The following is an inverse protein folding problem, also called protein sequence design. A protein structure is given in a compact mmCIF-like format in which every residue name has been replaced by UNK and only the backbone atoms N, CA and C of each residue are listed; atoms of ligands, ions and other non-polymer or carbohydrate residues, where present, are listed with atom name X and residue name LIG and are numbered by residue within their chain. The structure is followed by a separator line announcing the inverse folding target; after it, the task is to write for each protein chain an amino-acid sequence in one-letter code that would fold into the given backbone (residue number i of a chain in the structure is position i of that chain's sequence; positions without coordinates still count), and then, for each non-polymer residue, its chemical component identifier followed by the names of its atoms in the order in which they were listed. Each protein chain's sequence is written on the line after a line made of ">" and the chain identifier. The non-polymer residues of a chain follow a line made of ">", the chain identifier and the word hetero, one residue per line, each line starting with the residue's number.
data_IF_502127999802
#
_entry.id   IF_502127999802
#
_cell.length_a   1.000
_cell.length_b   1.000
_cell.length_c   1.000
_cell.angle_alpha   90.00
_cell.angle_beta   90.00
_cell.angle_gamma   90.00
#
_symmetry.space_group_name_H-M   'P 1'
#
loop_
_entity.id
_entity.type
_entity.pdbx_description
1 polymer ?
#
# COMPACT_ATOMS: atom_id res chain seq x y z
N UNK A 1 2.86 -8.45 -9.85
CA UNK A 1 2.03 -7.55 -10.22
C UNK A 1 3.11 -6.01 -10.06
N UNK A 2 3.04 -5.30 -9.47
CA UNK A 2 3.67 -3.82 -8.65
C UNK A 2 5.27 -4.33 -9.96
N UNK A 3 6.08 -5.03 -9.65
CA UNK A 3 7.23 -5.42 -10.48
C UNK A 3 6.96 -5.08 -11.92
N UNK A 4 5.64 -5.88 -12.76
CA UNK A 4 5.44 -5.93 -13.85
C UNK A 4 4.99 -4.85 -14.80
N UNK A 5 4.43 -4.02 -13.65
CA UNK A 5 3.68 -2.73 -13.95
C UNK A 5 5.31 -1.79 -14.05
N UNK A 6 6.33 -2.26 -13.86
CA UNK A 6 7.28 -1.05 -13.80
C UNK A 6 7.77 -0.03 -12.70
N UNK A 7 6.93 -0.24 -11.78
CA UNK A 7 7.16 0.06 -10.52
C UNK A 7 8.48 -0.29 -9.93
N UNK A 8 9.30 1.09 -9.70
CA UNK A 8 10.70 0.89 -9.48
C UNK A 8 11.27 0.91 -7.69
N UNK A 9 10.12 0.67 -6.85
CA UNK A 9 10.27 0.65 -5.31
C UNK A 9 10.71 -0.67 -4.96
N UNK A 10 11.19 -0.58 -3.63
CA UNK A 10 11.92 -1.93 -3.08
C UNK A 10 10.71 -2.59 -2.40
N UNK A 11 10.93 -3.66 -2.44
CA UNK A 11 9.97 -4.42 -1.43
C UNK A 11 10.10 -4.89 -0.39
N UNK A 12 9.88 -4.85 0.82
CA UNK A 12 10.41 -5.06 1.78
C UNK A 12 9.12 -5.39 3.08
N UNK A 13 9.67 -7.23 3.20
CA UNK A 13 8.95 -8.03 4.01
C UNK A 13 9.04 -7.50 5.55
N UNK A 14 7.52 -7.82 6.24
CA UNK A 14 7.38 -7.61 7.71
C UNK A 14 8.33 -9.22 8.24
N UNK A 15 8.35 -10.21 7.24
CA UNK A 15 8.92 -11.51 7.76
C UNK A 15 10.30 -11.51 8.14
N UNK A 16 10.61 -10.81 6.95
CA UNK A 16 12.72 -10.63 7.74
C UNK A 16 12.95 -9.62 8.95
N UNK A 17 11.94 -8.96 9.56
CA UNK A 17 11.90 -8.42 10.59
C UNK A 17 11.60 -8.82 11.72
N UNK A 18 12.85 -8.78 12.69
CA UNK A 18 12.31 -9.46 14.00
C UNK A 18 10.81 -8.95 14.51
N UNK A 19 10.16 -10.47 15.32
CA UNK A 19 8.94 -10.14 15.00
C UNK A 19 8.76 -9.83 17.05
N UNK A 20 8.47 -8.76 17.10
CA UNK A 20 8.11 -7.82 18.15
C UNK A 20 6.04 -8.10 18.49
N UNK A 21 6.20 -8.44 19.69
CA UNK A 21 5.01 -8.75 20.31
C UNK A 21 4.39 -7.23 20.65
N UNK A 22 2.78 -6.93 19.72
CA UNK A 22 2.16 -5.91 19.35
C UNK A 22 2.60 -5.49 17.92
N UNK A 23 0.63 -5.51 17.49
CA UNK A 23 0.36 -5.53 16.24
C UNK A 23 0.61 -4.33 15.30
N UNK A 24 0.90 -3.16 16.16
CA UNK A 24 1.29 -1.91 15.78
C UNK A 24 2.87 -1.80 15.57
N UNK A 25 3.65 -2.31 16.31
CA UNK A 25 4.73 -2.35 16.29
C UNK A 25 5.57 -2.40 15.28
N UNK A 26 5.43 -3.62 14.68
CA UNK A 26 5.60 -4.23 13.66
C UNK A 26 5.19 -3.46 11.98
N UNK A 27 4.43 -2.55 12.18
CA UNK A 27 4.82 -1.69 11.34
C UNK A 27 5.21 -0.70 11.65
N UNK A 28 5.37 0.12 13.03
CA UNK A 28 6.74 0.63 13.02
C UNK A 28 8.03 0.61 12.52
N UNK A 29 8.13 -1.24 13.12
CA UNK A 29 9.76 -1.49 12.50
C UNK A 29 10.06 -1.86 10.48
N UNK A 30 8.85 -1.98 10.21
CA UNK A 30 8.80 -2.11 8.89
C UNK A 30 8.75 -0.82 8.25
N UNK A 31 8.10 0.50 8.94
CA UNK A 31 8.33 1.92 8.46
C UNK A 31 9.82 2.43 8.55
N UNK A 32 10.13 1.71 9.84
CA UNK A 32 11.72 2.13 9.77
C UNK A 32 12.93 1.46 9.03
N UNK A 33 12.72 0.27 8.59
CA UNK A 33 13.27 -0.56 7.99
C UNK A 33 13.14 0.17 6.67
N UNK A 34 12.14 0.62 5.73
CA UNK A 34 12.16 1.34 4.96
C UNK A 34 12.45 3.29 4.70
N UNK A 35 12.83 3.29 5.99
CA UNK A 35 13.63 4.72 6.22
C UNK A 35 12.21 6.11 5.88
N UNK A 36 10.97 5.51 6.17
CA UNK A 36 9.93 6.12 5.98
C UNK A 36 9.60 7.21 7.07
N UNK A 37 9.23 8.49 6.90
CA UNK A 37 9.16 9.30 7.97
C UNK A 37 7.14 9.78 7.93
N UNK A 38 6.46 8.57 7.34
CA UNK A 38 4.90 8.84 6.91
C UNK A 38 4.45 7.25 6.90
N UNK A 39 3.87 7.21 8.04
CA UNK A 39 3.09 5.77 7.86
C UNK A 39 1.45 5.85 7.11
N UNK A 40 1.41 5.22 6.03
CA UNK A 40 -0.08 5.69 5.50
C UNK A 40 -0.95 4.84 5.83
N UNK A 41 -1.85 4.92 6.52
CA UNK A 41 -2.89 3.82 6.40
C UNK A 41 -4.77 4.06 6.38
N UNK A 42 -5.14 3.07 6.23
CA UNK A 42 -6.69 3.35 5.72
C UNK A 42 -7.19 3.71 6.90
N UNK A 43 -8.52 4.56 6.47
CA UNK A 43 -8.99 4.56 7.78
C UNK A 43 -9.88 3.71 8.62
N UNK A 44 -10.02 2.43 7.84
CA UNK A 44 -10.50 1.35 8.57
C UNK A 44 -9.45 1.01 9.96
N UNK A 45 -8.23 0.89 9.46
CA UNK A 45 -6.73 0.40 10.13
C UNK A 45 -6.49 1.34 11.08
N UNK A 46 -6.68 2.48 11.20
CA UNK A 46 -6.61 3.66 12.19
C UNK A 46 -7.48 3.08 13.29
N UNK A 47 -8.19 2.89 13.23
CA UNK A 47 -9.25 2.58 14.66
C UNK A 47 -8.10 1.41 15.75
N UNK A 48 -7.33 0.73 14.70
CA UNK A 48 -6.41 -1.01 16.06
C UNK A 48 -5.16 -0.29 15.89
N UNK A 49 -4.81 1.10 15.28
CA UNK A 49 -3.61 1.31 15.53
C UNK A 49 -2.80 2.20 16.87
N UNK A 50 -2.21 2.05 17.35
CA UNK A 50 -1.22 2.66 18.76
C UNK A 50 0.07 3.23 17.69
N UNK A 51 -0.54 4.72 18.01
CA UNK A 51 0.10 5.95 17.37
C UNK A 51 1.82 6.05 18.06
N UNK A 52 1.47 5.65 19.42
CA UNK A 52 2.48 5.81 20.29
C UNK A 52 4.25 5.28 20.00
N UNK A 53 4.06 4.16 19.68
CA UNK A 53 5.65 3.34 19.07
C UNK A 53 6.01 4.83 17.56
N UNK A 54 4.67 4.92 16.58
CA UNK A 54 5.13 5.93 15.55
C UNK A 54 5.69 7.15 15.69
N UNK A 55 5.10 7.70 16.67
CA UNK A 55 5.22 8.96 17.30
C UNK A 55 7.09 9.14 18.06
N UNK A 56 7.64 8.10 18.88
CA UNK A 56 8.63 7.69 19.30
C UNK A 56 9.52 7.88 17.95
N UNK A 57 9.54 6.85 17.29
CA UNK A 57 10.05 6.96 15.65
C UNK A 57 10.19 8.18 14.64
N UNK A 58 9.99 9.42 15.16
CA UNK A 58 8.91 10.54 14.37
C UNK A 58 8.47 9.95 12.91
N UNK A 59 7.77 9.11 12.89
CA UNK A 59 6.99 8.68 11.75
C UNK A 59 5.39 9.26 12.00
N UNK A 60 5.17 9.98 11.25
CA UNK A 60 4.17 10.22 10.78
C UNK A 60 2.75 9.48 10.40
N UNK A 61 1.91 9.02 10.96
CA UNK A 61 1.05 8.33 11.03
C UNK A 61 -0.32 9.17 10.18
N UNK A 62 -0.45 8.85 8.80
CA UNK A 62 -1.49 9.56 7.94
C UNK A 62 -2.53 8.77 7.62
N UNK A 63 -3.63 8.87 7.79
CA UNK A 63 -5.18 8.52 6.93
C UNK A 63 -5.42 8.62 5.90
N UNK A 64 -4.89 7.37 4.70
CA UNK A 64 -5.54 7.66 3.27
C UNK A 64 -7.15 7.74 3.12
N UNK A 65 -7.55 8.51 2.47
CA UNK A 65 -8.38 8.82 2.09
C UNK A 65 -8.67 8.82 0.56
N UNK A 66 -9.50 7.73 0.54
CA UNK A 66 -9.32 7.04 -1.37
C UNK A 66 -9.87 8.72 -2.07
N UNK A 67 -9.55 9.21 -3.08
CA UNK A 67 -10.30 10.39 -3.76
C UNK A 67 -11.64 9.87 -4.04
N UNK A 68 -12.57 10.86 -4.38
CA UNK A 68 -13.61 10.71 -4.84
C UNK A 68 -13.90 11.02 -6.15
N UNK A 69 -12.77 11.53 -7.29
CA UNK A 69 -12.93 11.36 -8.37
C UNK A 69 -12.35 10.78 -9.25
N UNK A 70 -12.28 10.88 -10.47
CA UNK A 70 -11.39 9.87 -11.71
C UNK A 70 -11.37 8.75 -11.67
N UNK A 71 -10.29 8.23 -11.56
CA UNK A 71 -10.00 6.46 -11.75
C UNK A 71 -10.57 5.65 -10.67
N UNK A 72 -10.52 6.66 -9.12
CA UNK A 72 -11.21 6.41 -7.57
C UNK A 72 -12.43 6.30 -7.37
N UNK A 73 -13.40 7.00 -8.25
CA UNK A 73 -14.84 6.95 -8.27
C UNK A 73 -15.55 5.34 -8.47
N UNK A 74 -15.29 4.55 -9.24
CA UNK A 74 -15.36 3.31 -9.82
C UNK A 74 -14.09 2.12 -8.84
N UNK A 75 -13.08 2.82 -8.29
CA UNK A 75 -12.09 1.57 -7.41
C UNK A 75 -12.62 0.32 -6.60
N UNK A 76 -13.53 0.76 -6.17
CA UNK A 76 -14.39 0.01 -5.13
C UNK A 76 -14.71 -1.39 -5.72
N UNK A 77 -15.33 -1.23 -6.98
CA UNK A 77 -15.81 -2.31 -7.74
C UNK A 77 -15.05 -3.15 -8.11
N UNK A 78 -13.67 -2.54 -8.44
CA UNK A 78 -12.50 -2.84 -9.20
C UNK A 78 -11.85 -3.95 -8.78
N UNK A 79 -11.45 -5.24 -7.91
CA UNK A 79 -10.49 -5.83 -7.67
C UNK A 79 -9.49 -6.23 -8.37
N UNK A 80 -8.15 -5.78 -7.79
CA UNK A 80 -6.95 -6.53 -8.98
C UNK A 80 -7.23 -8.20 -8.67
N UNK A 81 -7.89 -9.04 -7.99
CA UNK A 81 -7.82 -10.28 -8.03
C UNK A 81 -9.22 -10.55 -8.85
N UNK A 82 -9.96 -9.91 -8.95
CA UNK A 82 -11.60 -10.49 -10.27
C UNK A 82 -10.54 -10.07 -11.11
N UNK A 83 -9.73 -8.82 -11.66
CA UNK A 83 -9.31 -8.78 -12.84
C UNK A 83 -8.19 -9.81 -13.33
N UNK A 84 -7.61 -10.15 -12.19
CA UNK A 84 -6.51 -10.95 -12.38
C UNK A 84 -6.95 -12.41 -12.89
N UNK A 85 -8.39 -12.41 -12.20
CA UNK A 85 -8.73 -14.05 -12.57
C UNK A 85 -9.69 -14.03 -13.82
N UNK A 86 -10.33 -12.81 -14.23
CA UNK A 86 -10.56 -12.97 -15.67
C UNK A 86 -10.11 -12.17 -16.67
N UNK A 87 -8.71 -11.80 -16.79
CA UNK A 87 -7.95 -11.28 -17.91
C UNK A 87 -6.73 -12.29 -17.88
N UNK A 88 -6.53 -12.67 -16.69
CA UNK A 88 -4.65 -13.51 -16.38
C UNK A 88 -4.17 -12.15 -16.10
N UNK A 89 -2.37 -12.98 -15.63
CA UNK A 89 -1.76 -12.10 -15.17
C UNK A 89 -1.00 -10.79 -16.49
N UNK A 90 -1.00 -11.37 -17.50
CA UNK A 90 -0.02 -10.79 -18.30
C UNK A 90 -1.20 -9.61 -19.05
N UNK A 91 -2.38 -10.08 -19.57
CA UNK A 91 -3.30 -9.15 -20.09
C UNK A 91 -3.63 -7.84 -19.39
N UNK A 92 -3.76 -8.32 -17.77
CA UNK A 92 -4.24 -7.49 -16.36
C UNK A 92 -2.74 -6.37 -16.75
N UNK A 93 -1.80 -6.91 -17.05
CA UNK A 93 -0.34 -5.59 -16.66
C UNK A 93 -0.45 -4.90 -18.18
N UNK A 94 -0.75 -5.40 -19.34
CA UNK A 94 -0.73 -4.16 -20.31
C UNK A 94 -1.78 -3.72 -20.10
N UNK A 95 -3.35 -4.29 -19.98
CA UNK A 95 -4.20 -2.29 -19.60
C UNK A 95 -3.83 -1.67 -18.38
N UNK A 96 -3.47 -2.28 -17.60
CA UNK A 96 -2.89 -1.16 -16.26
C UNK A 96 -1.88 -0.07 -16.96
N UNK A 97 -0.51 -0.69 -17.63
CA UNK A 97 0.21 0.12 -18.55
C UNK A 97 -0.09 1.04 -19.09
N UNK A 98 -1.56 0.66 -19.74
CA UNK A 98 -1.91 1.39 -21.25
C UNK A 98 -2.62 2.73 -20.80
N UNK A 99 -3.31 2.54 -19.51
CA UNK A 99 -3.94 3.38 -18.49
C UNK A 99 -3.00 4.41 -17.72
N UNK A 100 -1.94 3.84 -17.60
CA UNK A 100 -0.82 5.01 -16.54
C UNK A 100 -0.54 5.89 -17.89
N UNK A 101 -0.09 5.23 -18.87
CA UNK A 101 0.55 6.15 -19.92
C UNK A 101 -0.18 6.85 -20.60
N UNK A 102 -1.89 6.78 -20.18
CA UNK A 102 -2.61 7.78 -21.04
C UNK A 102 -3.55 8.88 -19.81
N UNK A 103 -2.32 9.43 -18.92
CA UNK A 103 -2.72 10.17 -17.59
C UNK A 103 -1.46 10.55 -17.29
N UNK A 104 -0.72 10.79 -18.12
CA UNK A 104 0.73 11.34 -17.76
C UNK A 104 0.91 12.35 -18.69
#
# INVERSE_FOLDING_TARGET
>A
MLRLLGWRGQVVSGSDLPARSGRSLRFVDLAEACGARTYLCGTGGMRYLSVDGFTQQAIKVTAFRTPSSGAWASAREVSAVRALMALGPVALVQELSAVAAAQS
#
